data_IF_565134151206
#
_entry.id   IF_565134151206
#
_cell.length_a   1.000
_cell.length_b   1.000
_cell.length_c   1.000
_cell.angle_alpha   90.00
_cell.angle_beta   90.00
_cell.angle_gamma   90.00
#
_symmetry.space_group_name_H-M   'P 1'
#
loop_
_entity.id
_entity.type
_entity.pdbx_description
1 polymer ?
#
# COMPACT_ATOMS: atom_id res chain seq x y z
N UNK A 1 -6.41 -15.02 -9.43
CA UNK A 1 -6.97 -16.55 -9.48
C UNK A 1 -7.54 -16.60 -7.61
N UNK A 2 -7.04 -15.80 -6.44
CA UNK A 2 -7.32 -16.42 -5.09
C UNK A 2 -8.15 -15.12 -4.80
N UNK A 3 -7.99 -13.62 -5.26
CA UNK A 3 -9.27 -12.86 -4.99
C UNK A 3 -10.45 -13.22 -5.63
N UNK A 4 -11.04 -13.90 -6.63
CA UNK A 4 -11.70 -14.49 -7.28
C UNK A 4 -12.12 -16.25 -6.83
N UNK A 5 -11.53 -16.75 -5.79
CA UNK A 5 -11.54 -17.47 -5.24
C UNK A 5 -11.77 -19.29 -6.26
N UNK A 6 -11.19 -18.73 -7.12
CA UNK A 6 -11.14 -19.97 -8.20
C UNK A 6 -9.66 -21.09 -7.62
N UNK A 7 -8.70 -20.53 -6.53
CA UNK A 7 -8.07 -20.74 -5.51
C UNK A 7 -8.27 -20.92 -4.36
N UNK A 8 -8.47 -21.33 -3.56
CA UNK A 8 -8.54 -21.67 -1.81
C UNK A 8 -7.44 -22.29 -1.11
N UNK A 9 -6.60 -21.51 -0.01
CA UNK A 9 -6.48 -22.76 0.50
C UNK A 9 -7.19 -23.58 1.69
N UNK A 10 -6.14 -24.41 2.29
CA UNK A 10 -7.01 -25.57 2.97
C UNK A 10 -6.06 -25.23 4.47
N UNK A 11 -7.33 -25.36 5.31
CA UNK A 11 -6.80 -25.46 7.00
C UNK A 11 -5.66 -26.65 6.99
N UNK A 12 -4.77 -26.44 8.28
CA UNK A 12 -3.57 -27.52 8.65
C UNK A 12 -4.50 -28.90 8.59
N UNK A 13 -5.42 -29.17 9.17
CA UNK A 13 -5.99 -30.59 9.04
C UNK A 13 -6.45 -30.94 7.35
N UNK A 14 -6.53 -30.02 6.50
CA UNK A 14 -6.96 -30.44 4.96
C UNK A 14 -8.40 -30.07 5.17
N UNK A 15 -8.87 -29.50 5.87
CA UNK A 15 -10.32 -29.43 5.71
C UNK A 15 -10.49 -27.70 4.98
N UNK A 16 -11.94 -27.59 4.80
CA UNK A 16 -12.13 -26.04 3.71
C UNK A 16 -11.81 -24.94 4.67
N UNK A 17 -11.71 -23.94 4.40
CA UNK A 17 -11.97 -22.87 5.16
C UNK A 17 -13.65 -22.27 4.99
N UNK A 18 -14.19 -21.62 6.25
CA UNK A 18 -15.65 -21.12 5.69
C UNK A 18 -15.71 -20.31 4.59
N UNK A 19 -16.90 -20.10 4.18
CA UNK A 19 -17.37 -19.29 2.97
C UNK A 19 -16.77 -17.77 3.28
N UNK A 20 -16.36 -17.15 2.13
CA UNK A 20 -16.16 -15.71 2.54
C UNK A 20 -17.17 -14.33 2.58
N UNK A 21 -17.30 -13.54 3.66
CA UNK A 21 -18.08 -12.57 3.84
C UNK A 21 -17.72 -11.34 3.01
N UNK A 22 -18.94 -10.82 1.97
CA UNK A 22 -18.55 -9.83 1.77
C UNK A 22 -18.89 -8.68 2.72
N UNK A 23 -17.85 -7.66 3.10
CA UNK A 23 -17.52 -6.60 3.94
C UNK A 23 -17.90 -5.49 3.00
N UNK A 24 -18.27 -3.51 4.19
CA UNK A 24 -17.90 -2.73 3.62
C UNK A 24 -16.45 -2.17 4.33
N UNK A 25 -15.70 -1.50 3.43
CA UNK A 25 -14.15 -1.28 3.98
C UNK A 25 -14.46 -0.62 5.16
N UNK A 26 -15.52 0.25 5.54
CA UNK A 26 -15.75 0.94 7.06
C UNK A 26 -15.99 -0.05 8.20
N UNK A 27 -16.55 -0.94 7.97
CA UNK A 27 -16.57 -2.49 8.79
C UNK A 27 -15.46 -3.10 9.38
N UNK A 28 -14.57 -2.84 8.08
CA UNK A 28 -13.02 -3.91 8.25
C UNK A 28 -12.04 -2.53 9.26
N UNK A 29 -12.19 -1.30 8.76
CA UNK A 29 -11.19 -0.30 9.03
C UNK A 29 -11.60 0.79 9.58
N UNK A 30 -10.98 1.00 10.26
CA UNK A 30 -11.19 2.60 11.32
C UNK A 30 -10.02 3.58 10.36
N UNK A 31 -10.70 4.53 9.79
CA UNK A 31 -10.47 5.75 8.68
C UNK A 31 -10.21 7.06 9.13
N UNK A 32 -8.74 7.37 9.10
CA UNK A 32 -7.85 8.85 9.84
C UNK A 32 -7.29 9.60 8.76
N UNK A 33 -8.31 10.94 8.62
CA UNK A 33 -7.13 12.35 7.54
C UNK A 33 -6.13 12.30 8.32
N UNK A 34 -5.21 12.43 7.43
CA UNK A 34 -3.39 13.36 7.14
C UNK A 34 -4.39 14.86 7.43
N UNK A 35 -2.69 15.22 7.83
CA UNK A 35 -2.54 16.60 8.14
C UNK A 35 -1.75 17.84 7.34
N UNK A 36 -2.07 18.70 6.51
CA UNK A 36 -0.94 19.30 6.33
C UNK A 36 0.33 19.54 6.91
N UNK A 37 1.73 19.85 6.57
CA UNK A 37 3.06 19.46 6.74
C UNK A 37 3.75 20.59 5.91
N UNK A 38 2.62 20.93 5.07
CA UNK A 38 3.71 22.53 4.21
C UNK A 38 4.77 23.32 4.47
N UNK A 39 4.49 23.87 6.03
CA UNK A 39 5.09 24.77 6.86
C UNK A 39 6.06 24.36 7.94
N UNK A 40 6.19 22.62 7.67
CA UNK A 40 7.19 22.43 8.57
C UNK A 40 8.31 20.94 8.05
N UNK A 41 8.36 21.12 6.78
CA UNK A 41 9.37 20.30 5.73
C UNK A 41 10.42 20.28 6.48
N UNK A 42 11.08 19.82 6.74
CA UNK A 42 12.97 20.06 6.70
C UNK A 42 13.82 18.44 5.84
N UNK A 43 14.55 19.99 5.70
CA UNK A 43 15.62 18.29 4.77
C UNK A 43 16.28 17.38 5.80
N UNK A 44 16.68 17.77 6.96
CA UNK A 44 17.33 16.69 8.27
C UNK A 44 16.14 16.29 9.36
N UNK A 45 15.07 16.65 8.85
CA UNK A 45 14.04 16.30 9.72
C UNK A 45 13.67 14.28 10.33
N UNK A 46 13.23 14.11 11.18
CA UNK A 46 13.68 13.27 11.87
C UNK A 46 12.45 11.89 11.15
N UNK A 47 11.72 13.05 10.88
CA UNK A 47 10.01 12.06 10.33
C UNK A 47 9.92 11.91 8.91
N UNK A 48 9.26 10.59 8.47
CA UNK A 48 9.39 10.57 7.09
C UNK A 48 7.88 11.51 6.99
N UNK A 49 7.66 12.14 6.21
CA UNK A 49 6.38 12.47 5.79
C UNK A 49 5.54 11.74 4.77
N UNK A 50 4.50 11.10 4.93
CA UNK A 50 3.92 10.30 3.43
C UNK A 50 2.84 10.76 3.00
N UNK A 51 3.31 11.22 1.36
CA UNK A 51 2.34 12.01 0.57
C UNK A 51 2.56 11.15 -0.35
N UNK A 52 1.73 11.66 -1.05
CA UNK A 52 1.20 10.62 -2.97
C UNK A 52 2.56 10.49 -3.58
N UNK A 53 3.78 11.34 -3.27
CA UNK A 53 5.42 10.95 -4.12
C UNK A 53 5.50 9.50 -3.58
N UNK A 54 5.68 9.74 -2.02
CA UNK A 54 6.44 8.59 -1.67
C UNK A 54 5.23 7.76 -1.63
N UNK A 55 4.07 7.62 -1.20
CA UNK A 55 3.26 6.12 -2.09
C UNK A 55 3.44 5.57 -3.56
N UNK A 56 3.40 6.88 -4.57
CA UNK A 56 3.44 6.65 -6.20
C UNK A 56 4.93 5.95 -6.11
N UNK A 57 6.42 6.43 -4.71
CA UNK A 57 7.36 5.91 -5.60
C UNK A 57 8.24 4.59 -4.27
N UNK A 58 6.94 3.67 -4.02
CA UNK A 58 7.26 2.84 -3.08
C UNK A 58 8.23 3.45 -1.74
N UNK A 59 8.12 4.62 -1.34
CA UNK A 59 9.18 4.77 -0.33
C UNK A 59 10.49 5.31 -0.85
N UNK A 60 10.82 4.65 -2.33
CA UNK A 60 11.89 5.50 -2.69
C UNK A 60 12.27 7.61 -2.28
N UNK A 61 11.31 7.98 -2.60
CA UNK A 61 11.30 9.62 -2.99
C UNK A 61 10.47 10.13 -1.63
N UNK A 62 11.71 10.43 -0.62
CA UNK A 62 10.53 10.60 0.58
C UNK A 62 10.77 12.64 1.13
N UNK A 63 10.21 13.20 1.88
CA UNK A 63 10.04 14.38 2.77
C UNK A 63 10.59 14.13 3.91
N UNK A 64 11.11 15.38 4.59
CA UNK A 64 11.03 15.02 6.04
C UNK A 64 10.43 16.35 6.64
N UNK A 65 10.54 16.10 8.35
CA UNK A 65 9.63 16.68 9.47
C UNK A 65 10.83 16.40 10.66
N UNK A 66 10.38 17.66 11.52
CA UNK A 66 10.50 17.02 13.05
C UNK A 66 9.60 16.97 14.14
N UNK A 67 8.18 17.08 13.41
CA UNK A 67 7.04 17.31 13.96
C UNK A 67 6.60 16.11 13.77
N UNK A 68 5.38 15.22 14.15
CA UNK A 68 5.01 14.36 14.15
C UNK A 68 3.78 14.54 14.48
N UNK A 69 2.70 14.77 13.30
CA UNK A 69 1.46 15.97 13.31
C UNK A 69 0.57 14.78 13.37
N UNK A 70 0.75 13.78 13.20
CA UNK A 70 -0.35 12.44 12.88
C UNK A 70 0.72 11.22 12.74
N UNK A 71 0.74 10.77 14.05
CA UNK A 71 1.86 9.31 13.80
C UNK A 71 1.13 8.12 13.18
N UNK A 72 1.69 7.63 12.30
CA UNK A 72 1.65 5.81 12.12
C UNK A 72 2.31 4.92 12.55
N UNK A 73 1.59 3.74 12.80
CA UNK A 73 2.09 2.83 13.38
C UNK A 73 2.11 1.53 12.02
N UNK A 74 2.91 0.38 12.71
CA UNK A 74 3.47 -0.35 12.09
C UNK A 74 2.01 -1.23 11.28
N UNK A 75 1.61 -1.43 10.11
CA UNK A 75 0.83 -2.43 9.51
C UNK A 75 -0.42 -1.27 9.29
N UNK A 76 -0.40 0.00 9.47
CA UNK A 76 -1.27 0.79 8.86
C UNK A 76 -1.17 0.90 7.35
N UNK A 77 -2.32 0.78 6.47
CA UNK A 77 -2.45 0.75 5.49
C UNK A 77 -2.65 2.51 4.84
N UNK A 78 -1.72 2.97 4.41
CA UNK A 78 -2.14 4.49 3.71
C UNK A 78 -2.30 4.43 2.27
N UNK A 79 -3.43 5.64 1.94
CA UNK A 79 -3.80 5.41 0.96
C UNK A 79 -4.06 6.53 -0.26
N UNK A 80 -3.68 6.96 -1.36
CA UNK A 80 -3.46 8.28 -1.88
C UNK A 80 -4.86 8.69 -2.46
N UNK A 81 -5.69 9.77 -1.80
CA UNK A 81 -7.04 10.18 -1.66
C UNK A 81 -7.32 11.38 -3.12
N UNK A 82 -6.25 11.49 -3.45
CA UNK A 82 -6.73 12.65 -4.41
C UNK A 82 -5.25 13.22 -5.47
N UNK A 83 -5.49 12.49 -6.70
CA UNK A 83 -4.50 12.46 -7.51
C UNK A 83 -4.83 13.64 -9.14
N UNK A 84 -4.22 13.87 -10.17
CA UNK A 84 -4.42 14.95 -11.34
C UNK A 84 -4.98 13.56 -12.08
N UNK A 85 -5.72 13.98 -13.22
CA UNK A 85 -6.32 13.85 -14.17
C UNK A 85 -5.36 12.77 -14.65
N UNK A 86 -5.79 11.21 -15.14
CA UNK A 86 -5.59 10.17 -15.42
C UNK A 86 -4.34 9.74 -14.91
N UNK A 87 -4.09 10.28 -13.29
CA UNK A 87 -3.12 10.02 -12.52
C UNK A 87 -2.83 8.63 -12.09
N UNK A 88 -1.50 7.90 -11.94
CA UNK A 88 -1.26 6.51 -11.58
C UNK A 88 -1.35 6.61 -10.09
N UNK A 89 -1.58 7.26 -9.75
CA UNK A 89 -1.17 7.22 -7.75
C UNK A 89 -2.80 7.08 -7.19
N UNK A 90 -4.01 7.50 -7.59
CA UNK A 90 -5.05 7.55 -7.14
C UNK A 90 -5.01 5.88 -6.80
N UNK A 91 -6.12 6.07 -5.17
CA UNK A 91 -5.87 4.53 -4.55
C UNK A 91 -4.89 3.56 -4.26
N UNK A 92 -3.77 4.22 -4.25
CA UNK A 92 -2.48 3.51 -4.79
C UNK A 92 -2.20 2.97 -2.81
N UNK A 93 -1.80 2.32 -2.63
CA UNK A 93 -1.55 2.13 -1.19
C UNK A 93 -0.31 2.18 -0.59
N UNK A 94 0.36 1.66 0.61
CA UNK A 94 1.61 1.36 1.14
C UNK A 94 1.47 1.20 2.31
N UNK A 95 1.92 0.01 2.78
CA UNK A 95 1.87 -0.67 4.14
C UNK A 95 3.14 -0.16 5.10
N UNK A 96 2.56 0.33 6.19
CA UNK A 96 3.64 0.96 7.06
C UNK A 96 4.48 -0.34 7.94
N UNK A 97 5.81 0.02 7.93
CA UNK A 97 6.77 -1.06 8.27
C UNK A 97 7.43 -0.50 9.50
N UNK A 98 7.26 0.49 9.72
CA UNK A 98 7.77 0.77 11.31
C UNK A 98 7.08 1.41 12.08
N UNK A 99 7.14 1.48 13.36
CA UNK A 99 6.63 2.95 14.53
C UNK A 99 7.39 3.92 14.52
N UNK A 100 6.55 5.22 15.12
CA UNK A 100 7.37 6.42 15.20
C UNK A 100 8.26 6.95 14.16
N UNK A 101 8.18 6.50 13.08
CA UNK A 101 9.03 7.18 11.82
C UNK A 101 8.32 7.84 10.97
N UNK A 102 6.78 7.41 10.58
CA UNK A 102 6.09 7.98 9.63
C UNK A 102 5.01 9.27 10.08
N UNK A 103 4.86 10.18 9.55
CA UNK A 103 3.26 11.04 10.10
C UNK A 103 2.68 10.93 8.61
N UNK A 104 1.72 11.21 8.81
CA UNK A 104 0.00 11.24 7.23
C UNK A 104 -0.02 12.79 7.11
N UNK A 105 0.30 12.78 5.84
CA UNK A 105 -0.08 14.25 5.05
C UNK A 105 -1.41 14.45 4.43
N UNK A 106 -1.49 15.55 3.94
CA UNK A 106 -3.05 16.18 3.85
C UNK A 106 -3.46 14.91 2.26
N UNK A 107 -4.68 14.55 1.55
CA UNK A 107 -4.89 14.24 0.82
C UNK A 107 -4.49 12.94 0.80
N UNK A 108 -3.85 12.25 1.97
CA UNK A 108 -3.77 10.75 2.06
C UNK A 108 -4.68 10.35 3.30
N UNK A 109 -5.11 8.84 3.03
CA UNK A 109 -6.02 8.42 4.37
C UNK A 109 -4.91 6.94 5.28
N UNK A 110 -5.15 7.24 6.43
CA UNK A 110 -4.93 5.96 6.81
C UNK A 110 -5.96 5.24 7.06
N UNK A 111 -5.85 3.78 6.97
CA UNK A 111 -6.62 2.90 7.18
C UNK A 111 -6.24 2.06 8.39
N UNK A 112 -7.12 1.71 9.59
CA UNK A 112 -6.20 1.31 10.33
C UNK A 112 -7.18 -0.59 11.07
N UNK A 113 -6.65 -1.22 10.80
CA UNK A 113 -7.23 -2.36 11.04
C UNK A 113 -6.89 -3.53 12.26
N UNK A 114 -7.85 -4.38 13.40
CA UNK A 114 -6.99 -5.25 13.60
C UNK A 114 -6.84 -6.98 12.78
N UNK A 115 -7.55 -6.76 11.99
CA UNK A 115 -7.48 -8.22 11.18
C UNK A 115 -6.07 -8.09 10.60
N UNK A 116 -5.83 -8.81 9.03
CA UNK A 116 -4.22 -8.57 8.28
C UNK A 116 -4.53 -7.72 7.56
N UNK A 117 -3.75 -6.92 7.77
CA UNK A 117 -3.08 -5.70 6.57
C UNK A 117 -2.89 -5.99 5.77
N UNK A 118 -1.42 -7.09 5.47
CA UNK A 118 -1.18 -7.64 4.18
C UNK A 118 -2.27 -8.26 3.16
N UNK A 119 -3.17 -8.84 4.02
CA UNK A 119 -4.37 -9.49 3.11
C UNK A 119 -4.99 -8.17 2.52
N UNK A 120 -5.33 -7.30 3.05
CA UNK A 120 -6.57 -6.22 2.35
C UNK A 120 -5.54 -5.44 2.09
N UNK A 121 -4.08 -5.16 2.08
CA UNK A 121 -4.14 -4.08 1.25
C UNK A 121 -3.72 -4.45 -0.65
N UNK A 122 -3.85 -5.98 -0.83
CA UNK A 122 -3.59 -6.70 -1.97
C UNK A 122 -5.33 -6.57 -3.20
N UNK A 123 -6.37 -6.17 -1.82
CA UNK A 123 -7.69 -5.89 -2.20
C UNK A 123 -7.85 -4.17 -2.47
N UNK A 124 -7.63 -3.34 -1.49
CA UNK A 124 -7.62 -2.30 -1.88
C UNK A 124 -6.81 -1.25 -2.65
N UNK A 125 -5.31 -1.73 -3.18
CA UNK A 125 -4.57 -1.20 -3.67
C UNK A 125 -5.14 -0.70 -4.80
N UNK A 126 -5.51 0.19 -5.59
CA UNK A 126 -5.82 0.53 -7.12
C UNK A 126 -6.99 -0.19 -7.90
N UNK A 127 -7.76 -0.60 -6.85
CA UNK A 127 -9.10 -1.37 -6.73
C UNK A 127 -10.14 -1.13 -7.57
N UNK A 128 -10.67 -1.94 -8.83
CA UNK A 128 -11.14 -0.92 -9.83
C UNK A 128 -12.57 -0.40 -9.44
N UNK A 129 -12.74 -0.59 -7.96
CA UNK A 129 -14.17 0.51 -7.52
C UNK A 129 -13.66 2.07 -7.46
N UNK A 130 -12.58 1.68 -7.05
CA UNK A 130 -11.98 3.46 -6.87
C UNK A 130 -11.72 4.03 -7.79
N UNK A 131 -11.17 3.12 -9.00
CA UNK A 131 -10.55 3.59 -10.25
C UNK A 131 -11.55 4.56 -10.93
N UNK A 132 -13.02 3.82 -11.15
CA UNK A 132 -14.58 4.22 -11.52
C UNK A 132 -14.28 5.63 -11.30
N UNK A 133 -13.97 6.09 -10.47
CA UNK A 133 -14.09 7.76 -9.46
C UNK A 133 -12.98 9.01 -10.19
N UNK A 134 -12.11 7.98 -11.45
CA UNK A 134 -11.18 8.65 -12.29
C UNK A 134 -12.00 9.12 -13.67
N UNK A 135 -12.57 10.02 -14.00
CA UNK A 135 -13.13 10.32 -15.23
C UNK A 135 -12.34 11.13 -16.28
N UNK A 136 -10.86 10.71 -15.58
CA UNK A 136 -9.30 11.05 -16.71
C UNK A 136 -9.50 13.20 -17.26
N UNK A 137 -10.64 13.75 -16.49
CA UNK A 137 -10.32 15.03 -16.94
C UNK A 137 -10.34 16.50 -16.32
N UNK A 138 -10.90 15.97 -15.13
CA UNK A 138 -10.39 16.72 -13.40
C UNK A 138 -9.82 15.73 -12.45
N UNK A 139 -9.09 16.49 -11.47
CA UNK A 139 -8.46 16.07 -10.46
C UNK A 139 -9.84 14.96 -9.58
N UNK A 140 -9.25 13.85 -9.39
CA UNK A 140 -9.89 13.17 -8.55
C UNK A 140 -9.73 12.99 -7.37
N UNK A 141 -10.70 13.07 -6.20
CA UNK A 141 -10.38 13.17 -5.16
C UNK A 141 -11.71 12.14 -4.62
N UNK A 142 -11.29 11.14 -3.78
CA UNK A 142 -12.23 10.30 -3.50
C UNK A 142 -12.37 10.80 -1.77
N UNK A 143 -13.51 10.60 -1.21
CA UNK A 143 -14.47 10.95 -0.30
C UNK A 143 -14.05 9.87 0.52
N UNK A 144 -14.00 10.24 1.99
CA UNK A 144 -14.14 9.50 2.94
C UNK A 144 -14.78 8.54 2.46
N UNK A 145 -16.80 8.80 2.65
CA UNK A 145 -17.78 7.87 2.03
C UNK A 145 -17.20 6.79 0.88
N UNK A 146 -16.87 7.27 0.28
CA UNK A 146 -16.72 6.52 -1.45
C UNK A 146 -15.94 5.87 -0.91
N UNK A 147 -14.50 5.85 0.32
CA UNK A 147 -13.57 5.06 0.40
C UNK A 147 -14.62 3.64 1.78
N UNK A 148 -14.82 4.35 2.39
CA UNK A 148 -16.01 3.26 3.39
C UNK A 148 -16.89 2.42 3.01
N UNK A 149 -17.43 2.72 1.58
CA UNK A 149 -18.35 1.85 0.91
C UNK A 149 -17.64 0.64 -0.23
N UNK A 150 -16.52 0.54 -0.15
CA UNK A 150 -15.72 -0.34 -0.99
C UNK A 150 -16.15 -1.59 -0.76
N UNK A 151 -16.37 -2.48 -1.69
CA UNK A 151 -16.73 -4.05 -0.69
C UNK A 151 -15.36 -4.61 -0.57
N UNK A 152 -15.54 -5.30 0.14
CA UNK A 152 -14.20 -6.37 0.36
C UNK A 152 -14.75 -7.70 0.36
N UNK A 153 -13.54 -8.72 0.16
CA UNK A 153 -13.79 -10.09 0.45
C UNK A 153 -13.18 -10.35 1.67
N UNK A 154 -13.74 -10.98 3.09
CA UNK A 154 -13.07 -11.34 3.61
C UNK A 154 -13.33 -12.87 4.61
N UNK A 155 -12.32 -13.41 4.18
CA UNK A 155 -12.12 -14.95 4.91
C UNK A 155 -11.87 -14.81 6.34
N UNK A 156 -11.83 -15.68 6.90
CA UNK A 156 -11.63 -16.12 8.35
C UNK A 156 -10.09 -15.33 8.62
N UNK A 157 -9.91 -14.70 9.69
CA UNK A 157 -8.48 -14.69 9.94
C UNK A 157 -7.33 -15.78 9.75
N UNK A 158 -7.39 -16.90 9.85
CA UNK A 158 -6.61 -18.06 9.22
C UNK A 158 -5.98 -17.91 8.01
N UNK A 159 -7.07 -17.94 7.23
CA UNK A 159 -7.56 -18.08 5.93
C UNK A 159 -6.76 -16.65 5.05
N UNK A 160 -7.05 -15.29 5.68
CA UNK A 160 -6.09 -14.10 5.78
C UNK A 160 -4.78 -14.26 6.13
N UNK A 161 -4.52 -14.94 7.27
CA UNK A 161 -2.98 -15.00 7.14
C UNK A 161 -2.22 -15.87 6.17
N UNK A 162 -2.79 -17.41 5.85
CA UNK A 162 -1.92 -17.89 4.90
C UNK A 162 -1.83 -17.60 3.24
N UNK A 163 -3.23 -16.53 2.88
CA UNK A 163 -3.17 -15.67 1.79
C UNK A 163 -1.75 -14.34 2.35
N UNK A 164 -1.74 -13.91 2.89
CA UNK A 164 -0.86 -13.03 3.36
C UNK A 164 0.21 -13.28 3.37
N UNK A 165 0.78 -14.79 3.80
CA UNK A 165 2.52 -15.42 3.98
C UNK A 165 2.88 -15.54 2.47
N UNK A 166 1.39 -16.06 1.44
CA UNK A 166 1.81 -17.04 0.79
C UNK A 166 1.87 -15.40 -0.24
N UNK A 167 1.21 -14.41 -0.48
CA UNK A 167 1.79 -13.16 -1.41
C UNK A 167 3.16 -12.23 -0.75
N UNK A 168 3.38 -12.30 0.62
CA UNK A 168 4.49 -11.65 0.91
C UNK A 168 5.93 -12.72 0.88
N UNK A 169 5.67 -14.01 0.47
CA UNK A 169 6.70 -15.04 -0.01
C UNK A 169 7.27 -14.05 -1.51
N UNK A 170 6.25 -13.90 -2.19
CA UNK A 170 6.39 -14.06 -3.25
C UNK A 170 6.94 -12.34 -3.61
N UNK A 171 6.26 -11.63 -2.96
CA UNK A 171 7.14 -10.41 -2.91
C UNK A 171 8.74 -10.39 -2.47
N UNK A 172 8.71 -11.41 -1.74
CA UNK A 172 10.58 -10.89 -1.18
C UNK A 172 11.60 -12.01 -2.54
N UNK A 173 10.51 -12.75 -2.99
CA UNK A 173 10.87 -13.73 -4.34
C UNK A 173 11.66 -12.15 -5.25
N UNK A 174 10.48 -11.66 -5.42
CA UNK A 174 10.60 -10.49 -6.68
C UNK A 174 11.21 -9.64 -6.34
N UNK A 175 11.52 -9.33 -5.06
CA UNK A 175 12.43 -8.25 -4.66
C UNK A 175 13.97 -8.75 -4.58
N UNK A 176 13.86 -10.13 -4.06
CA UNK A 176 15.70 -10.52 -4.59
C UNK A 176 16.07 -10.73 -6.22
N UNK A 177 14.93 -11.26 -6.60
CA UNK A 177 15.04 -11.51 -8.46
C UNK A 177 15.44 -9.39 -8.82
N UNK A 178 14.50 -8.91 -8.62
CA UNK A 178 15.51 -7.29 -8.71
C UNK A 178 16.43 -6.68 -8.51
N UNK A 179 17.32 -7.39 -6.98
CA UNK A 179 18.48 -6.87 -6.67
C UNK A 179 19.27 -7.92 -7.71
N UNK A 180 19.15 -8.93 -7.97
CA UNK A 180 20.01 -9.98 -8.74
C UNK A 180 20.26 -9.04 -10.21
N UNK A 181 19.03 -8.67 -10.83
CA UNK A 181 19.17 -8.03 -12.00
C UNK A 181 19.49 -6.93 -12.08
N UNK A 182 19.74 -6.31 -11.00
CA UNK A 182 20.30 -4.56 -11.19
C UNK A 182 21.47 -5.15 -10.94
N UNK A 183 22.29 -6.09 -10.06
CA UNK A 183 24.00 -6.51 -9.80
C UNK A 183 24.16 -6.92 -11.17
N UNK A 184 23.83 -7.76 -12.08
CA UNK A 184 24.32 -8.24 -13.47
C UNK A 184 23.95 -7.22 -14.17
N UNK A 185 23.38 -5.71 -14.31
CA UNK A 185 23.05 -4.96 -15.04
C UNK A 185 24.65 -3.84 -14.78
N UNK A 186 24.80 -3.87 -13.29
CA UNK A 186 26.05 -3.04 -12.73
C UNK A 186 27.15 -3.91 -13.68
N UNK A 187 27.41 -4.70 -13.52
CA UNK A 187 28.47 -5.71 -13.57
C UNK A 187 29.04 -5.57 -15.55
N UNK A 188 27.71 -6.05 -16.09
CA UNK A 188 27.72 -5.73 -17.55
C UNK A 188 28.28 -4.50 -18.07
N UNK A 189 27.49 -3.17 -17.27
CA UNK A 189 28.22 -2.07 -17.88
C UNK A 189 29.44 -1.98 -17.17
N UNK A 190 30.41 -2.34 -15.95
CA UNK A 190 31.52 -2.15 -15.59
C UNK A 190 32.44 -3.05 -17.06
N UNK A 191 32.02 -4.31 -17.11
CA UNK A 191 32.91 -4.87 -17.95
C UNK A 191 32.99 -4.71 -19.88
N UNK A 192 31.81 -3.56 -19.65
CA UNK A 192 31.78 -2.69 -21.40
C UNK A 192 32.75 -1.52 -21.29
N UNK A 193 32.61 -1.47 -20.04
CA UNK A 193 33.69 -0.04 -19.72
C UNK A 193 35.16 -0.55 -19.91
N UNK A 194 35.44 -1.39 -19.65
CA UNK A 194 36.63 -2.14 -19.59
C UNK A 194 37.25 -2.87 -20.83
N UNK A 195 36.38 -2.99 -21.56
CA UNK A 195 36.58 -3.37 -23.40
C UNK A 195 36.82 -2.60 -23.96
N UNK A 196 36.39 -1.44 -23.90
CA UNK A 196 36.73 0.39 -24.61
C UNK A 196 37.26 1.09 -24.24
N UNK A 197 38.18 0.64 -23.27
CA UNK A 197 39.47 1.10 -22.98
C UNK A 197 40.43 0.60 -23.44
#
# INVERSE_FOLDING_TARGET
KLFSQKVRFKADDGDQFPEWEEKKLGEVFEFYNGKAHENVISENGKYVVVNSKFISTDGTVRKYTNEMIFPLIKKDIVMVMSDVPNGKAISKCFLINENNKYTLNQRICCLRTKENAVFYINQISRNKYFLKFDDGVKQTNLRKNDILQCPLLCPCLAEQQKIADCLSSLDEVIKKQKATLAAWEELKKGLLQQMFV
#
